data_IF_736903223572
#
_entry.id   IF_736903223572
#
_cell.length_a   1.000
_cell.length_b   1.000
_cell.length_c   1.000
_cell.angle_alpha   90.00
_cell.angle_beta   90.00
_cell.angle_gamma   90.00
#
_symmetry.space_group_name_H-M   'P 1'
#
loop_
_entity.id
_entity.type
_entity.pdbx_description
1 polymer ?
#
# COMPACT_ATOMS: atom_id res chain seq x y z
N UNK A 1 15.41 -2.99 -9.29
CA UNK A 1 14.89 -1.47 -9.04
C UNK A 1 14.70 -1.55 -7.30
N UNK A 2 15.38 -0.31 -6.49
CA UNK A 2 15.74 -0.52 -5.32
C UNK A 2 14.60 -1.52 -4.25
N UNK A 3 13.19 -1.14 -5.02
CA UNK A 3 12.09 -1.84 -4.24
C UNK A 3 12.46 -3.62 -4.20
N UNK A 4 13.18 -4.15 -5.14
CA UNK A 4 13.14 -5.26 -5.61
C UNK A 4 14.93 -5.33 -4.87
N UNK A 5 15.43 -5.08 -4.69
CA UNK A 5 16.81 -5.03 -3.75
C UNK A 5 16.63 -5.19 -2.13
N UNK A 6 15.36 -4.24 -1.65
CA UNK A 6 14.94 -4.02 -0.92
C UNK A 6 13.83 -5.57 0.11
N UNK A 7 13.79 -6.17 -1.55
CA UNK A 7 12.72 -7.14 -1.31
C UNK A 7 11.21 -6.60 -0.37
N UNK A 8 10.43 -5.43 -1.15
CA UNK A 8 9.31 -4.92 -0.52
C UNK A 8 8.04 -5.59 -0.96
N UNK A 9 8.02 -6.97 -1.92
CA UNK A 9 7.05 -7.64 -2.32
C UNK A 9 6.23 -8.65 -1.53
N UNK A 10 5.02 -9.02 -1.15
CA UNK A 10 4.40 -10.20 -0.31
C UNK A 10 4.98 -11.70 -0.64
N UNK A 11 5.48 -12.33 -0.19
CA UNK A 11 5.62 -13.55 -0.85
C UNK A 11 4.99 -14.35 0.78
N UNK A 12 3.83 -14.87 0.32
CA UNK A 12 2.93 -15.59 1.28
C UNK A 12 3.81 -16.99 1.83
N UNK A 13 3.94 -17.57 1.00
CA UNK A 13 4.41 -18.75 1.05
C UNK A 13 5.95 -18.64 1.76
N UNK A 14 6.49 -17.93 2.01
CA UNK A 14 7.73 -17.45 2.76
C UNK A 14 6.90 -16.91 4.34
N UNK A 15 5.63 -16.52 4.58
CA UNK A 15 5.25 -15.91 5.22
C UNK A 15 4.78 -17.32 6.79
N UNK A 16 3.93 -17.22 7.44
CA UNK A 16 3.39 -17.76 8.86
C UNK A 16 1.88 -17.10 8.61
N UNK A 17 0.80 -16.91 7.83
CA UNK A 17 -0.30 -15.90 7.58
C UNK A 17 -0.05 -14.88 8.63
N UNK A 18 0.58 -14.16 9.34
CA UNK A 18 0.59 -12.97 10.08
C UNK A 18 -0.28 -12.16 10.15
N UNK A 19 -0.60 -11.59 8.51
CA UNK A 19 -1.61 -10.33 8.16
C UNK A 19 -3.57 -11.13 8.66
N UNK A 20 -3.29 -12.44 8.94
CA UNK A 20 -4.47 -13.29 8.84
C UNK A 20 -4.43 -13.62 10.89
N UNK A 21 -3.42 -13.38 11.22
CA UNK A 21 -3.40 -14.44 12.77
C UNK A 21 -3.32 -12.88 14.18
N UNK A 22 -2.24 -11.81 13.34
CA UNK A 22 -1.65 -11.11 14.34
C UNK A 22 -2.60 -9.24 14.15
N UNK A 23 -3.35 -9.37 12.57
CA UNK A 23 -4.04 -7.91 12.37
C UNK A 23 -5.48 -7.83 12.95
N UNK A 24 -6.25 -6.79 13.70
CA UNK A 24 -7.96 -6.71 13.54
C UNK A 24 -8.65 -6.70 12.10
N UNK A 25 -9.35 -7.22 12.23
CA UNK A 25 -10.25 -7.54 10.48
C UNK A 25 -11.35 -6.67 11.26
N UNK A 26 -11.87 -5.56 10.54
CA UNK A 26 -13.26 -4.63 10.87
C UNK A 26 -13.92 -5.05 9.67
N UNK A 27 -14.96 -4.89 10.26
CA UNK A 27 -16.22 -5.30 9.11
C UNK A 27 -16.45 -3.33 8.48
N UNK A 28 -15.92 -2.52 8.73
CA UNK A 28 -15.76 -1.69 8.28
C UNK A 28 -14.53 -1.47 7.04
N UNK A 29 -14.19 -2.41 7.41
CA UNK A 29 -12.70 -2.43 5.86
C UNK A 29 -12.98 -3.01 5.10
N UNK A 30 -14.08 -4.05 4.67
CA UNK A 30 -14.15 -5.05 3.89
C UNK A 30 -14.39 -6.21 4.46
N UNK A 31 -13.98 -6.44 5.38
CA UNK A 31 -14.11 -7.70 6.09
C UNK A 31 -15.64 -8.72 6.60
N UNK A 32 -16.12 -9.05 6.00
CA UNK A 32 -17.33 -10.18 6.61
C UNK A 32 -18.02 -10.01 8.17
N UNK A 33 -17.04 -9.99 8.87
CA UNK A 33 -17.10 -9.83 10.50
C UNK A 33 -16.00 -9.29 10.75
N UNK A 34 -16.05 -8.38 12.28
CA UNK A 34 -14.85 -8.43 13.38
C UNK A 34 -14.48 -9.44 13.27
N UNK A 35 -12.96 -9.42 13.52
CA UNK A 35 -11.66 -10.76 14.18
C UNK A 35 -10.89 -9.92 15.11
N UNK A 36 -10.77 -10.40 16.32
CA UNK A 36 -9.72 -9.10 17.69
C UNK A 36 -8.23 -9.50 16.91
N UNK A 37 -7.09 -8.57 16.83
CA UNK A 37 -6.10 -8.78 17.08
C UNK A 37 -5.41 -10.41 17.69
N UNK A 38 -4.77 -11.10 17.32
CA UNK A 38 -3.75 -11.90 18.02
C UNK A 38 -4.51 -13.40 17.63
N UNK A 39 -6.52 -13.32 16.92
CA UNK A 39 -6.99 -14.03 16.89
C UNK A 39 -6.47 -15.05 15.28
N UNK A 40 -6.40 -16.34 15.38
CA UNK A 40 -6.31 -16.87 14.24
C UNK A 40 -7.51 -16.78 12.73
N UNK A 41 -7.23 -16.34 11.48
CA UNK A 41 -8.59 -16.13 10.63
C UNK A 41 -9.00 -17.76 10.42
N UNK A 42 -10.46 -17.63 10.80
CA UNK A 42 -11.05 -19.06 10.52
C UNK A 42 -10.67 -19.83 9.20
N UNK A 43 -10.51 -19.23 7.96
CA UNK A 43 -10.18 -19.36 6.57
C UNK A 43 -8.94 -19.89 6.91
N UNK A 44 -7.85 -19.79 7.97
CA UNK A 44 -6.74 -19.99 8.06
C UNK A 44 -6.09 -21.72 8.33
N UNK A 45 -5.37 -22.03 6.87
CA UNK A 45 -5.21 -23.54 8.03
C UNK A 45 -4.13 -23.95 8.06
N UNK A 46 -3.52 -25.47 8.86
CA UNK A 46 -2.29 -25.55 9.44
C UNK A 46 -0.96 -25.12 8.67
N UNK A 47 -1.03 -24.95 7.39
CA UNK A 47 0.26 -24.72 6.65
C UNK A 47 0.22 -23.62 6.29
N UNK A 48 -0.43 -22.41 6.75
CA UNK A 48 -0.72 -21.25 7.13
C UNK A 48 -1.48 -20.50 5.90
N UNK A 49 -1.61 -20.89 4.77
CA UNK A 49 -2.56 -21.36 3.49
C UNK A 49 -3.80 -21.05 3.90
N UNK A 50 -4.56 -19.87 2.97
CA UNK A 50 -5.83 -19.44 3.02
C UNK A 50 -6.37 -20.38 2.26
N UNK A 51 -7.71 -20.97 2.68
CA UNK A 51 -8.36 -22.76 2.04
C UNK A 51 -9.73 -21.45 1.02
N UNK A 52 -9.54 -20.20 1.05
CA UNK A 52 -10.64 -19.57 0.25
C UNK A 52 -10.06 -18.41 -0.80
N UNK A 53 -8.34 -18.15 -1.23
CA UNK A 53 -7.66 -17.75 -1.50
C UNK A 53 -8.28 -17.02 -2.50
N UNK A 54 -8.05 -18.15 -3.43
CA UNK A 54 -8.63 -18.11 -4.71
C UNK A 54 -10.42 -17.73 -4.73
N UNK A 55 -11.05 -17.76 -3.56
CA UNK A 55 -12.61 -17.07 -3.98
C UNK A 55 -12.62 -16.03 -3.37
N UNK A 56 -11.74 -15.06 -2.64
CA UNK A 56 -12.09 -13.91 -1.69
C UNK A 56 -12.75 -13.16 -2.44
N UNK A 57 -12.33 -12.96 -4.19
CA UNK A 57 -13.86 -12.21 -4.80
C UNK A 57 -15.09 -12.57 -4.44
N UNK A 58 -14.88 -13.97 -5.06
CA UNK A 58 -16.73 -14.26 -4.73
C UNK A 58 -17.08 -14.13 -3.90
N UNK A 59 -16.71 -14.42 -2.48
CA UNK A 59 -16.88 -14.44 -1.06
C UNK A 59 -17.16 -12.57 -0.86
N UNK A 60 -16.87 -12.15 -1.48
CA UNK A 60 -16.52 -10.52 -0.67
C UNK A 60 -15.66 -9.70 0.46
N UNK A 61 -14.52 -10.76 0.06
CA UNK A 61 -13.12 -10.65 1.34
C UNK A 61 -12.71 -9.11 0.57
N UNK A 62 -13.13 -7.93 0.80
CA UNK A 62 -12.44 -6.86 0.11
C UNK A 62 -11.31 -6.52 1.00
N UNK A 63 -11.04 -6.64 2.60
CA UNK A 63 -10.15 -6.43 3.24
C UNK A 63 -9.32 -7.45 2.93
N UNK A 64 -9.10 -8.22 3.02
CA UNK A 64 -8.37 -9.60 2.55
C UNK A 64 -8.06 -9.65 1.07
N UNK A 65 -8.38 -9.32 -0.12
CA UNK A 65 -7.67 -8.82 -1.18
C UNK A 65 -7.15 -7.41 -1.10
N UNK A 66 -7.21 -6.67 -0.34
CA UNK A 66 -6.63 -5.38 -0.41
C UNK A 66 -5.34 -5.05 0.40
N UNK A 67 -5.25 -5.92 1.37
CA UNK A 67 -4.07 -6.09 1.75
C UNK A 67 -2.96 -6.68 1.50
N UNK A 68 -1.71 -5.93 1.94
CA UNK A 68 -0.57 -6.02 1.19
C UNK A 68 0.07 -6.06 2.18
N UNK A 69 1.43 -6.57 3.03
CA UNK A 69 2.13 -6.24 3.79
C UNK A 69 3.63 -5.89 3.56
N UNK A 70 3.78 -5.59 2.17
CA UNK A 70 5.05 -4.91 1.36
C UNK A 70 6.63 -6.28 1.44
N UNK A 71 6.07 -6.82 1.79
CA UNK A 71 7.07 -8.35 2.27
C UNK A 71 7.41 -8.36 3.63
N UNK A 72 6.70 -7.65 4.82
CA UNK A 72 7.04 -7.74 6.07
C UNK A 72 7.03 -8.91 6.68
N UNK A 73 5.96 -9.72 5.95
CA UNK A 73 5.38 -10.85 6.96
C UNK A 73 6.33 -11.80 6.44
N UNK A 74 7.55 -12.17 5.52
CA UNK A 74 8.15 -13.08 5.18
C UNK A 74 9.46 -12.57 5.85
N UNK A 75 10.08 -11.36 5.71
CA UNK A 75 10.47 -11.09 6.81
C UNK A 75 10.33 -11.16 8.81
N UNK A 76 9.51 -10.98 8.93
CA UNK A 76 9.18 -11.27 10.50
C UNK A 76 9.40 -12.28 10.65
N UNK A 77 9.14 -13.38 9.74
CA UNK A 77 9.49 -14.79 10.43
C UNK A 77 10.83 -15.25 10.85
N UNK A 78 11.64 -14.74 9.51
CA UNK A 78 12.50 -14.85 9.87
C UNK A 78 13.80 -14.66 10.92
N UNK A 79 13.15 -13.44 11.80
CA UNK A 79 13.48 -13.08 13.26
C UNK A 79 13.42 -13.73 14.12
N UNK A 80 12.41 -14.63 13.90
CA UNK A 80 12.58 -15.96 15.03
C UNK A 80 12.30 -15.82 16.59
N UNK A 81 11.37 -14.49 16.70
CA UNK A 81 10.88 -14.04 17.75
C UNK A 81 10.40 -14.82 18.66
N UNK A 82 10.41 -15.31 19.91
CA UNK A 82 10.35 -16.42 20.85
C UNK A 82 8.93 -16.70 21.05
N UNK A 83 7.74 -15.67 20.54
CA UNK A 83 6.74 -15.40 20.83
C UNK A 83 5.70 -15.32 20.11
N UNK A 84 4.72 -15.57 19.60
CA UNK A 84 3.44 -15.01 18.76
C UNK A 84 3.63 -13.91 18.79
N UNK A 85 3.63 -13.30 20.23
CA UNK A 85 3.53 -11.83 21.10
C UNK A 85 4.36 -11.04 20.16
N UNK A 86 5.19 -11.55 20.31
CA UNK A 86 6.78 -10.79 19.91
C UNK A 86 6.76 -11.14 18.34
N UNK A 87 6.27 -11.81 17.59
CA UNK A 87 6.28 -12.02 16.19
C UNK A 87 5.24 -11.09 15.73
N UNK A 88 4.19 -10.81 16.03
CA UNK A 88 3.20 -9.72 15.72
C UNK A 88 3.31 -8.66 15.82
N UNK A 89 4.29 -8.34 17.06
CA UNK A 89 4.98 -7.10 17.21
C UNK A 89 6.03 -6.50 16.64
N UNK A 90 6.72 -7.86 16.03
CA UNK A 90 8.11 -7.30 14.75
C UNK A 90 7.17 -7.04 13.40
N UNK A 91 6.06 -8.58 13.32
CA UNK A 91 5.61 -7.40 11.89
C UNK A 91 4.81 -6.23 12.08
N UNK A 92 4.35 -6.06 13.08
CA UNK A 92 3.60 -4.75 12.83
C UNK A 92 4.67 -3.92 12.83
N UNK A 93 5.61 -3.14 13.05
CA UNK A 93 7.49 -2.59 13.42
C UNK A 93 7.83 -2.72 11.85
N UNK A 94 7.95 -3.72 11.20
CA UNK A 94 8.42 -4.47 9.88
C UNK A 94 7.62 -3.66 8.99
N UNK A 95 6.33 -3.74 9.35
CA UNK A 95 5.15 -3.14 8.15
C UNK A 95 5.00 -1.61 8.19
N UNK A 96 5.17 -1.35 9.36
CA UNK A 96 5.60 0.11 9.12
C UNK A 96 7.17 0.51 8.66
N UNK A 97 8.07 0.34 9.01
CA UNK A 97 9.84 0.47 8.06
C UNK A 97 9.13 -0.08 6.17
N UNK A 98 8.67 -0.60 5.85
CA UNK A 98 8.40 -1.60 4.95
C UNK A 98 7.58 -0.41 3.97
N UNK A 99 6.63 0.57 4.72
CA UNK A 99 5.93 1.49 4.52
C UNK A 99 7.08 2.18 3.96
N UNK A 100 8.03 3.01 5.00
CA UNK A 100 8.72 3.96 4.47
C UNK A 100 10.02 3.62 3.82
N UNK A 101 10.04 2.51 3.91
CA UNK A 101 11.34 2.29 2.21
C UNK A 101 10.61 2.33 1.53
N UNK A 102 9.16 1.63 1.13
CA UNK A 102 8.85 2.04 -0.45
C UNK A 102 8.85 3.18 -0.81
N UNK A 103 8.25 4.57 0.34
CA UNK A 103 7.92 5.94 -0.43
C UNK A 103 9.57 6.43 -0.24
N UNK A 104 10.84 6.15 0.21
CA UNK A 104 11.82 6.58 -0.18
C UNK A 104 12.36 6.67 -0.84
N UNK A 105 12.40 5.03 -1.39
CA UNK A 105 12.81 4.92 -2.44
C UNK A 105 12.02 4.93 -3.37
N UNK A 106 10.51 5.29 -3.61
CA UNK A 106 10.67 6.17 -4.78
C UNK A 106 10.74 7.48 -4.87
N UNK A 107 11.12 8.25 -4.38
CA UNK A 107 11.67 9.36 -4.12
C UNK A 107 12.99 9.72 -4.04
N UNK A 108 14.14 8.93 -3.58
CA UNK A 108 15.19 8.91 -4.42
C UNK A 108 15.23 8.59 -6.01
N UNK A 109 14.51 7.61 -6.59
CA UNK A 109 14.56 7.96 -7.89
C UNK A 109 13.74 9.04 -9.19
N UNK A 110 13.36 10.04 -8.17
CA UNK A 110 13.01 11.01 -8.35
C UNK A 110 13.95 12.42 -9.28
N UNK A 111 14.06 12.44 -10.48
CA UNK A 111 15.17 13.93 -10.92
C UNK A 111 14.92 15.14 -9.84
N UNK A 112 13.72 15.41 -9.18
CA UNK A 112 13.27 16.58 -8.55
C UNK A 112 14.02 16.52 -7.41
N UNK A 113 14.40 15.48 -6.83
CA UNK A 113 14.72 15.30 -5.23
C UNK A 113 16.63 15.16 -5.56
N UNK A 114 17.10 15.30 -6.32
CA UNK A 114 18.96 15.05 -6.82
C UNK A 114 19.41 15.75 -5.35
N UNK A 115 18.83 16.85 -5.34
CA UNK A 115 19.69 18.16 -4.54
C UNK A 115 19.75 17.75 -2.90
N UNK A 116 18.93 16.69 -2.44
CA UNK A 116 19.08 15.54 -1.49
C UNK A 116 18.28 14.52 -1.48
N UNK A 117 19.33 13.75 -2.90
CA UNK A 117 19.45 12.45 -2.52
C UNK A 117 20.35 12.04 -1.16
N UNK A 118 21.27 12.56 -1.15
CA UNK A 118 22.15 12.31 -0.18
C UNK A 118 20.97 12.27 1.36
N UNK A 119 20.33 12.58 1.41
CA UNK A 119 19.86 12.78 3.10
C UNK A 119 18.68 11.69 2.59
N UNK A 120 18.05 11.49 1.52
CA UNK A 120 16.90 10.19 1.40
C UNK A 120 17.83 8.64 1.44
N UNK A 121 19.17 8.79 1.04
CA UNK A 121 19.86 7.57 0.96
C UNK A 121 20.41 7.05 2.30
N UNK A 122 20.72 8.37 3.20
CA UNK A 122 21.18 8.08 4.66
C UNK A 122 19.77 7.57 5.40
N UNK A 123 18.87 7.65 5.14
CA UNK A 123 17.47 7.48 5.55
C UNK A 123 17.25 6.03 5.15
N UNK A 124 17.33 5.94 4.20
CA UNK A 124 16.67 4.64 3.18
C UNK A 124 18.05 3.32 4.36
N UNK A 125 19.42 3.88 4.25
CA UNK A 125 20.20 2.67 4.73
C UNK A 125 19.67 2.40 6.66
N UNK A 126 19.72 3.57 7.12
CA UNK A 126 19.20 3.82 8.68
C UNK A 126 18.26 2.86 8.94
N UNK A 127 16.89 2.77 7.77
CA UNK A 127 16.07 2.15 8.20
C UNK A 127 16.22 0.49 7.64
N UNK A 128 17.29 0.37 6.51
CA UNK A 128 17.45 -1.01 6.21
C UNK A 128 18.22 -1.82 7.27
N UNK A 129 19.18 -0.91 7.91
CA UNK A 129 19.57 -1.56 9.11
C UNK A 129 19.21 -2.00 10.33
N UNK A 130 18.30 -1.04 10.39
CA UNK A 130 16.99 -1.13 11.58
C UNK A 130 16.27 -2.19 11.22
N UNK A 131 16.00 -3.06 9.95
CA UNK A 131 15.24 -3.87 9.81
C UNK A 131 16.11 -5.63 9.93
N UNK A 132 17.01 -4.59 9.89
CA UNK A 132 18.35 -6.17 9.68
C UNK A 132 18.66 -6.60 11.23
N UNK A 133 18.18 -6.26 11.93
CA UNK A 133 18.27 -6.03 13.62
C UNK A 133 18.15 -7.50 13.95
N UNK A 134 18.26 -7.96 15.07
CA UNK A 134 17.39 -9.14 16.08
C UNK A 134 16.13 -8.78 16.53
N UNK A 135 15.11 -9.32 16.70
CA UNK A 135 13.79 -9.11 16.66
C UNK A 135 13.79 -8.18 18.00
N UNK A 136 14.20 -8.26 18.86
CA UNK A 136 14.03 -7.36 20.70
C UNK A 136 14.56 -5.78 20.25
N UNK A 137 15.75 -6.08 19.46
CA UNK A 137 16.42 -4.11 18.38
C UNK A 137 15.20 -3.65 17.81
N UNK A 138 14.88 -5.00 17.06
CA UNK A 138 13.69 -4.07 15.80
C UNK A 138 12.15 -3.65 16.56
N UNK A 139 12.02 -4.03 18.25
CA UNK A 139 10.63 -3.89 18.74
C UNK A 139 11.60 -2.38 19.50
N UNK A 140 12.46 -2.34 20.31
CA UNK A 140 13.34 -1.00 20.96
C UNK A 140 13.78 0.20 19.68
N UNK A 141 13.20 0.01 18.86
CA UNK A 141 13.38 1.08 18.10
C UNK A 141 12.44 2.19 18.21
N UNK A 142 12.72 3.53 18.57
CA UNK A 142 12.00 4.69 18.14
C UNK A 142 11.83 4.74 16.36
N UNK A 143 10.29 3.94 16.37
CA UNK A 143 9.30 4.34 15.52
C UNK A 143 9.00 5.38 14.66
N UNK A 144 8.96 6.11 16.01
CA UNK A 144 7.90 7.39 15.34
C UNK A 144 8.85 8.77 15.41
N UNK A 145 10.45 8.62 15.71
CA UNK A 145 11.40 9.46 15.26
C UNK A 145 11.48 9.39 13.74
N UNK A 146 11.48 7.57 13.76
CA UNK A 146 11.93 7.35 11.71
C UNK A 146 10.82 7.74 11.09
N UNK A 147 9.52 7.77 11.66
CA UNK A 147 8.36 8.17 10.76
C UNK A 147 8.69 9.73 10.49
N UNK A 148 8.65 10.88 11.53
CA UNK A 148 9.15 11.67 11.74
C UNK A 148 9.60 12.18 10.37
N UNK A 149 11.33 11.83 10.60
CA UNK A 149 11.90 12.15 9.63
C UNK A 149 11.70 11.86 7.77
N UNK A 150 10.99 10.51 7.70
CA UNK A 150 10.04 10.13 6.75
C UNK A 150 9.62 11.01 6.25
N UNK A 151 8.89 11.70 6.86
CA UNK A 151 7.90 12.26 6.78
C UNK A 151 8.39 13.95 6.11
N UNK A 152 9.52 14.44 7.05
CA UNK A 152 10.03 15.70 6.29
C UNK A 152 10.58 15.25 4.76
N UNK A 153 10.57 14.12 4.14
CA UNK A 153 11.27 14.33 3.30
C UNK A 153 10.55 13.65 2.54
N UNK A 154 9.43 13.16 2.91
CA UNK A 154 8.25 13.08 1.83
C UNK A 154 7.56 13.71 1.36
N UNK A 155 7.49 14.70 2.49
CA UNK A 155 6.66 16.72 2.22
C UNK A 155 7.87 17.39 1.47
N UNK A 156 9.23 17.45 1.68
CA UNK A 156 10.53 17.67 0.91
C UNK A 156 9.95 17.18 -0.64
N UNK A 157 9.68 16.17 -1.07
CA UNK A 157 9.79 15.81 -1.95
C UNK A 157 8.68 16.39 -2.86
N UNK A 158 7.24 16.26 -2.08
CA UNK A 158 5.99 16.47 -2.81
C UNK A 158 6.07 17.85 -3.05
N UNK A 159 6.71 19.38 -2.58
CA UNK A 159 7.20 20.47 -2.31
C UNK A 159 7.92 20.30 -3.76
N UNK A 160 9.08 19.55 -4.08
CA UNK A 160 9.68 19.92 -5.23
C UNK A 160 9.12 19.30 -6.79
N UNK A 161 8.04 18.26 -6.60
CA UNK A 161 7.30 18.26 -7.84
C UNK A 161 6.04 19.17 -8.75
N UNK A 162 5.86 20.66 -7.43
CA UNK A 162 4.95 21.73 -8.02
C UNK A 162 3.76 21.12 -8.35
N UNK A 163 2.98 20.12 -7.40
CA UNK A 163 1.93 19.93 -7.54
C UNK A 163 0.74 20.76 -8.37
N UNK A 164 -0.73 20.41 -8.84
CA UNK A 164 -1.74 21.65 -8.58
C UNK A 164 -2.73 21.13 -7.50
N UNK A 165 -3.19 22.46 -6.78
CA UNK A 165 -3.96 22.40 -5.86
C UNK A 165 -5.56 22.27 -6.70
N UNK A 166 -6.14 21.25 -7.41
CA UNK A 166 -7.61 21.62 -7.75
C UNK A 166 -8.34 22.38 -6.43
N UNK A 167 -9.84 23.32 -6.41
CA UNK A 167 -10.31 23.44 -5.15
C UNK A 167 -11.55 22.27 -5.46
N UNK A 168 -11.24 20.88 -4.98
CA UNK A 168 -12.49 19.85 -5.16
C UNK A 168 -13.29 20.35 -4.17
N UNK A 169 -13.55 21.17 -3.68
CA UNK A 169 -14.41 21.19 -2.76
C UNK A 169 -14.21 20.71 -1.42
N UNK A 170 -14.30 20.33 -0.17
CA UNK A 170 -14.33 19.55 0.77
C UNK A 170 -14.40 18.29 0.85
N UNK A 171 -15.70 17.65 0.14
CA UNK A 171 -15.76 16.36 -0.04
C UNK A 171 -15.85 15.71 -1.33
N UNK A 172 -14.62 14.77 -1.55
CA UNK A 172 -14.12 13.91 -2.58
C UNK A 172 -15.15 12.67 -2.39
N UNK A 173 -15.39 12.02 -1.09
CA UNK A 173 -16.30 11.13 -0.88
C UNK A 173 -17.17 11.04 -2.08
N UNK A 174 -17.60 9.57 -2.82
CA UNK A 174 -18.32 9.52 -4.14
C UNK A 174 -18.51 10.51 -5.16
N UNK A 175 -17.26 11.26 -4.88
CA UNK A 175 -17.31 12.26 -6.37
C UNK A 175 -17.19 11.81 -7.33
N UNK A 176 -17.90 12.39 -8.78
CA UNK A 176 -17.74 12.11 -9.85
C UNK A 176 -16.70 13.37 -10.63
N UNK A 177 -15.54 12.82 -10.89
CA UNK A 177 -14.26 13.65 -11.36
C UNK A 177 -14.01 12.79 -13.18
N UNK A 178 -14.55 11.45 -13.07
CA UNK A 178 -14.19 10.77 -14.68
C UNK A 178 -14.05 12.02 -15.85
N UNK A 179 -13.22 11.13 -17.21
CA UNK A 179 -12.74 12.27 -17.84
C UNK A 179 -11.80 13.75 -17.84
N UNK A 180 -11.48 13.63 -16.37
CA UNK A 180 -10.59 14.78 -16.49
C UNK A 180 -9.27 14.80 -16.71
N UNK A 181 -8.32 15.72 -17.03
CA UNK A 181 -7.13 15.73 -16.77
C UNK A 181 -6.88 16.33 -15.49
N UNK A 182 -6.21 15.68 -14.53
CA UNK A 182 -5.84 16.04 -13.34
C UNK A 182 -4.18 15.34 -13.46
N UNK A 183 -3.38 15.53 -14.23
CA UNK A 183 -2.12 15.64 -14.28
C UNK A 183 -1.13 16.06 -13.33
N UNK A 184 -0.43 15.80 -12.38
CA UNK A 184 0.56 16.72 -11.29
C UNK A 184 -0.33 17.08 -10.08
N UNK A 185 -1.40 16.37 -10.02
CA UNK A 185 -2.76 16.59 -8.58
C UNK A 185 -1.77 15.90 -7.83
N UNK A 186 -2.20 17.33 -6.56
CA UNK A 186 -1.98 16.38 -4.98
C UNK A 186 -3.57 15.26 -4.78
N UNK A 187 -3.56 14.33 -4.51
CA UNK A 187 -4.40 13.77 -3.95
C UNK A 187 -4.02 13.12 -2.30
N UNK A 188 -2.61 13.67 -1.70
CA UNK A 188 -2.32 13.16 -0.54
C UNK A 188 -3.07 13.58 0.55
N UNK A 189 -3.74 12.38 1.35
CA UNK A 189 -4.12 11.86 1.84
C UNK A 189 -5.72 12.65 1.95
N UNK A 190 -6.10 12.73 0.83
CA UNK A 190 -7.42 12.46 0.16
C UNK A 190 -8.26 11.41 0.36
N UNK A 191 -9.58 11.79 0.99
CA UNK A 191 -10.58 10.60 1.11
C UNK A 191 -11.48 10.71 -0.14
N UNK A 192 -10.95 9.37 -1.38
CA UNK A 192 -11.06 8.81 -2.28
C UNK A 192 -12.37 8.22 -2.15
N UNK A 193 -12.89 7.74 -1.16
CA UNK A 193 -13.51 6.72 -0.86
C UNK A 193 -14.91 6.40 -1.61
N UNK A 194 -15.05 5.25 -3.14
CA UNK A 194 -15.67 5.97 -4.03
C UNK A 194 -15.78 6.86 -4.79
N UNK A 195 -14.85 7.57 -5.01
CA UNK A 195 -14.87 8.78 -6.06
C UNK A 195 -14.44 8.42 -7.33
N UNK A 196 -15.30 8.58 -8.17
CA UNK A 196 -15.25 8.40 -9.54
C UNK A 196 -14.14 9.16 -10.40
N UNK A 197 -12.95 8.72 -10.96
CA UNK A 197 -11.55 8.89 -11.28
C UNK A 197 -11.39 8.22 -12.99
N UNK A 198 -12.24 7.43 -13.05
CA UNK A 198 -12.60 6.59 -14.60
C UNK A 198 -11.98 7.90 -15.40
N UNK A 199 -11.03 6.98 -16.68
CA UNK A 199 -11.02 7.71 -17.63
C UNK A 199 -10.07 9.07 -17.55
N UNK A 200 -9.52 8.99 -16.41
CA UNK A 200 -8.85 10.34 -16.07
C UNK A 200 -7.43 10.63 -16.75
N UNK A 201 -6.50 11.18 -16.76
CA UNK A 201 -5.29 11.38 -17.25
C UNK A 201 -4.51 12.00 -15.80
N UNK A 202 -4.50 11.13 -14.65
CA UNK A 202 -3.68 11.09 -13.37
C UNK A 202 -1.95 11.28 -13.85
N UNK A 203 -1.37 11.63 -14.84
CA UNK A 203 0.35 11.42 -14.81
C UNK A 203 0.76 12.36 -13.46
N UNK A 204 1.74 11.34 -13.07
CA UNK A 204 2.57 12.35 -12.32
C UNK A 204 1.87 12.70 -10.91
N UNK A 205 0.40 12.18 -10.36
CA UNK A 205 0.11 12.84 -9.39
C UNK A 205 0.46 12.44 -7.97
N UNK A 206 0.14 12.77 -6.97
CA UNK A 206 0.69 12.24 -5.71
C UNK A 206 -0.93 11.28 -4.67
N UNK A 207 -0.38 10.11 -4.55
CA UNK A 207 -1.74 9.53 -3.80
C UNK A 207 -0.82 9.37 -2.55
N UNK A 208 -0.14 9.95 -1.34
CA UNK A 208 0.20 9.51 -0.47
C UNK A 208 -0.68 9.14 0.05
N UNK A 209 -1.23 8.02 1.59
CA UNK A 209 -1.42 7.79 2.05
C UNK A 209 -3.39 8.22 1.91
N UNK A 210 -3.79 8.41 0.72
CA UNK A 210 -5.16 8.58 -0.07
C UNK A 210 -5.81 7.07 0.26
N UNK A 211 -6.87 7.19 0.63
CA UNK A 211 -7.91 6.45 0.79
C UNK A 211 -8.87 6.30 -0.61
N UNK A 212 -8.23 5.03 -1.22
CA UNK A 212 -8.88 4.41 -2.44
C UNK A 212 -9.45 3.42 -2.50
N UNK A 213 -10.26 3.36 -1.52
CA UNK A 213 -11.50 2.13 -1.34
C UNK A 213 -12.43 2.42 -1.94
N UNK A 214 -13.34 0.96 -3.34
CA UNK A 214 -14.01 1.33 -3.96
C UNK A 214 -13.49 2.22 -5.27
N UNK A 215 -12.70 3.08 -5.25
CA UNK A 215 -12.53 4.47 -5.84
C UNK A 215 -12.02 3.60 -7.68
N UNK A 216 -12.99 4.36 -8.63
CA UNK A 216 -13.07 3.81 -9.68
C UNK A 216 -12.32 4.83 -10.45
N UNK A 217 -10.24 3.71 -10.86
CA UNK A 217 -9.76 4.22 -11.66
C UNK A 217 -9.96 4.02 -13.36
N UNK A 218 -10.78 3.11 -13.48
CA UNK A 218 -10.69 1.64 -14.84
C UNK A 218 -10.53 2.79 -16.24
N UNK A 219 -10.10 2.58 -16.81
CA UNK A 219 -9.33 3.31 -18.03
C UNK A 219 -8.91 4.24 -17.79
N UNK A 220 -8.00 4.80 -16.62
CA UNK A 220 -7.04 6.24 -16.38
C UNK A 220 -5.75 5.72 -16.36
N UNK A 221 -4.99 6.62 -16.85
CA UNK A 221 -3.78 6.75 -16.47
C UNK A 221 -2.80 7.20 -15.18
N UNK A 222 -2.69 5.98 -14.82
CA UNK A 222 -1.85 6.43 -13.65
C UNK A 222 0.03 6.41 -13.73
N UNK A 223 0.80 6.47 -14.73
CA UNK A 223 2.25 6.24 -15.69
C UNK A 223 2.87 8.03 -14.55
N UNK A 224 3.84 7.17 -13.52
CA UNK A 224 4.50 8.24 -13.05
C UNK A 224 3.82 9.06 -11.64
N UNK A 225 2.40 8.70 -11.62
CA UNK A 225 2.08 8.52 -10.19
C UNK A 225 2.77 8.29 -9.29
N UNK A 226 3.21 9.02 -8.01
CA UNK A 226 3.81 8.59 -7.03
C UNK A 226 2.98 8.51 -5.82
N UNK A 227 4.18 7.79 -4.83
CA UNK A 227 3.51 7.76 -3.51
C UNK A 227 2.39 6.64 -3.26
N UNK A 228 2.16 5.61 -4.17
CA UNK A 228 1.08 4.66 -4.41
C UNK A 228 1.80 3.56 -4.21
N UNK A 229 0.47 3.08 -3.48
CA UNK A 229 1.30 1.09 -3.21
C UNK A 229 0.04 0.55 -3.51
N UNK A 230 0.50 -0.98 -3.43
CA UNK A 230 0.03 -2.03 -4.11
C UNK A 230 -1.29 -2.18 -3.46
N UNK A 231 -1.66 -1.95 -1.99
CA UNK A 231 -2.44 -1.73 -1.32
C UNK A 231 -3.96 -1.24 -1.89
N UNK A 232 -3.53 0.24 -2.10
CA UNK A 232 -4.10 0.93 -2.58
C UNK A 232 -5.24 0.82 -4.04
N UNK A 233 -4.15 0.10 -4.92
CA UNK A 233 -4.49 -0.25 -5.76
C UNK A 233 -5.75 -1.62 -5.88
N UNK A 234 -5.07 -2.35 -4.78
CA UNK A 234 -5.93 -3.98 -4.61
C UNK A 234 -7.35 -2.84 -3.97
N UNK A 235 -7.61 -2.17 -4.04
CA UNK A 235 -8.59 -1.67 -2.97
C UNK A 235 -10.06 -0.89 -3.70
N UNK A 236 -8.85 -0.52 -5.34
CA UNK A 236 -9.31 0.84 -6.14
C UNK A 236 -10.25 -0.49 -7.12
N UNK A 237 -10.90 0.31 -7.86
CA UNK A 237 -11.44 -0.40 -9.60
C UNK A 237 -10.91 0.23 -10.42
N UNK A 238 -10.29 -0.80 -11.14
CA UNK A 238 -9.56 -0.62 -12.48
C UNK A 238 -10.14 -1.56 -12.79
N UNK A 239 -9.47 -1.61 -14.31
CA UNK A 239 -9.60 -2.54 -15.55
C UNK A 239 -8.82 -3.06 -16.25
N UNK A 240 -8.57 -3.66 -17.46
CA UNK A 240 -7.42 -3.87 -18.51
C UNK A 240 -7.32 -2.53 -18.98
N UNK A 241 -7.38 -1.92 -18.87
CA UNK A 241 -7.03 -0.03 -19.74
C UNK A 241 -6.51 0.75 -18.97
N UNK A 242 -6.66 0.52 -17.34
CA UNK A 242 -6.03 1.20 -16.49
C UNK A 242 -4.45 1.02 -16.74
N UNK A 243 -3.65 2.03 -17.01
CA UNK A 243 -2.28 2.32 -16.61
C UNK A 243 -1.35 2.32 -15.45
N UNK A 244 -0.76 1.61 -15.59
CA UNK A 244 0.13 1.74 -13.50
C UNK A 244 1.50 2.38 -13.83
N UNK A 245 2.08 2.34 -12.96
CA UNK A 245 3.43 2.85 -12.59
C UNK A 245 4.04 1.64 -12.47
N UNK A 246 5.56 1.62 -13.43
CA UNK A 246 5.70 0.27 -13.57
C UNK A 246 6.29 -1.11 -12.12
N UNK A 247 6.32 -0.10 -10.97
CA UNK A 247 6.85 -1.20 -10.08
C UNK A 247 5.28 -1.38 -9.34
N UNK A 248 4.33 -1.57 -10.04
CA UNK A 248 3.03 -1.85 -9.39
C UNK A 248 2.08 -2.96 -10.44
N UNK A 249 1.72 -3.98 -9.47
CA UNK A 249 1.13 -4.84 -10.16
C UNK A 249 -0.71 -4.93 -10.25
N UNK A 250 -0.92 -5.10 -11.89
CA UNK A 250 -2.82 -4.64 -11.59
C UNK A 250 -3.33 -6.51 -10.71
N UNK A 251 -4.04 -5.53 -9.63
CA UNK A 251 -5.15 -6.71 -9.31
C UNK A 251 -5.61 -7.97 -10.32
N UNK A 252 -5.27 -9.02 -9.70
CA UNK A 252 -6.01 -9.98 -10.45
C UNK A 252 -7.49 -10.08 -10.75
N UNK A 253 -8.20 -9.12 -9.70
CA UNK A 253 -9.60 -8.93 -9.84
C UNK A 253 -10.06 -8.15 -11.00
N UNK A 254 -9.15 -7.12 -11.70
CA UNK A 254 -9.57 -6.37 -12.07
C UNK A 254 -10.35 -7.03 -13.63
N UNK A 255 -9.88 -8.08 -13.92
CA UNK A 255 -9.61 -8.42 -15.76
C UNK A 255 -11.35 -9.31 -15.89
N UNK A 256 -12.22 -8.87 -15.11
CA UNK A 256 -13.44 -8.80 -15.31
C UNK A 256 -14.63 -7.46 -15.17
N UNK A 257 -14.58 -6.75 -16.27
CA UNK A 257 -16.10 -6.44 -16.65
C UNK A 257 -16.87 -7.42 -17.49
N UNK A 258 -17.52 -7.90 -17.09
CA UNK A 258 -18.93 -8.83 -17.74
C UNK A 258 -19.05 -7.54 -18.58
N UNK A 259 -19.27 -8.05 -20.08
CA UNK A 259 -19.85 -6.68 -20.93
C UNK A 259 -21.59 -7.00 -20.65
N UNK A 260 -22.44 -5.94 -20.03
CA UNK A 260 -23.32 -6.32 -19.68
C UNK A 260 -24.28 -5.77 -21.12
N UNK A 261 -24.39 -7.01 -22.22
CA UNK A 261 -25.28 -6.99 -23.01
C UNK A 261 -26.32 -6.20 -22.85
N UNK A 262 -26.39 -5.39 -23.64
CA UNK A 262 -27.20 -4.16 -23.91
C UNK A 262 -28.71 -5.40 -24.44
N UNK A 263 -29.82 -5.45 -23.82
CA UNK A 263 -30.79 -5.93 -24.27
C UNK A 263 -31.20 -5.10 -24.72
#
# INVERSE_FOLDING_TARGET
MILEDLALYADCAKCKGLCCRALYFSRLDGFPQDKPAGVSCRNLCSDYTCRIHHELKQKGMKGCLGYDCLGAGQLAVQKKAPSDSDLFAVYVTLFSLHQMLWYLGEALQMKETTIFHGELQTLLQTLDAVRRQPWDKVLSTDIDALHNETNRLLKKTIQRKQLQFPSFGAQLIGKRLANKRLRNTDFSMKPLLATDLSCCDLQGSCFLGSDLRDCSIAGSDLRGCFFLTQMQLNTAQGDSKTKLPAHLHRPSHWDKVSKKRKS
#
